data_IF_002452455119
#
_entry.id   IF_002452455119
#
_cell.length_a   1.000
_cell.length_b   1.000
_cell.length_c   1.000
_cell.angle_alpha   90.00
_cell.angle_beta   90.00
_cell.angle_gamma   90.00
#
_symmetry.space_group_name_H-M   'P 1'
#
loop_
_entity.id
_entity.type
_entity.pdbx_description
1 polymer ?
#
# COMPACT_ATOMS: atom_id res chain seq x y z
N UNK A 1 -6.37 28.89 21.79
CA UNK A 1 -6.02 27.69 22.06
C UNK A 1 -5.96 26.57 20.56
N UNK A 2 -6.48 26.89 19.04
CA UNK A 2 -5.98 26.48 18.03
C UNK A 2 -4.53 26.88 17.37
N UNK A 3 -4.67 27.90 17.31
CA UNK A 3 -2.76 28.19 17.08
C UNK A 3 -1.65 27.96 17.53
N UNK A 4 -0.56 27.76 16.99
CA UNK A 4 0.71 27.49 17.73
C UNK A 4 1.76 29.06 17.51
N UNK A 5 3.08 28.82 18.10
CA UNK A 5 3.74 29.96 18.50
C UNK A 5 3.78 30.51 16.46
N UNK A 6 4.35 29.72 16.11
CA UNK A 6 4.55 30.06 14.20
C UNK A 6 3.48 30.43 13.33
N UNK A 7 2.01 29.64 13.51
CA UNK A 7 1.15 29.74 12.83
C UNK A 7 -0.55 30.06 13.48
N UNK A 8 -1.65 30.41 12.48
CA UNK A 8 -2.30 31.22 13.23
C UNK A 8 -3.37 29.60 12.79
N UNK A 9 -4.87 29.92 13.63
CA UNK A 9 -5.64 28.87 13.79
C UNK A 9 -6.29 28.54 12.48
N UNK A 10 -6.39 29.70 11.72
CA UNK A 10 -6.71 29.82 10.84
C UNK A 10 -5.80 29.08 9.63
N UNK A 11 -4.92 28.71 9.30
CA UNK A 11 -3.80 28.30 8.38
C UNK A 11 -3.79 26.64 8.65
N UNK A 12 -3.78 26.68 10.19
CA UNK A 12 -3.82 24.82 11.02
C UNK A 12 -5.03 24.48 10.52
N UNK A 13 -6.47 25.12 10.23
CA UNK A 13 -7.58 24.71 10.18
C UNK A 13 -7.76 24.37 8.67
N UNK A 14 -6.94 24.79 7.38
CA UNK A 14 -7.11 24.72 6.18
C UNK A 14 -5.72 23.49 6.31
N UNK A 15 -4.73 23.56 6.58
CA UNK A 15 -4.08 22.00 6.40
C UNK A 15 -4.89 20.78 6.71
N UNK A 16 -6.32 21.02 8.09
CA UNK A 16 -6.96 19.72 8.55
C UNK A 16 -7.73 19.70 7.55
N UNK A 17 -8.08 20.95 6.66
CA UNK A 17 -9.20 20.27 6.23
C UNK A 17 -8.91 19.45 4.88
N UNK A 18 -7.77 19.75 4.01
CA UNK A 18 -6.89 19.06 3.03
C UNK A 18 -6.55 18.09 3.34
N UNK A 19 -6.45 17.48 4.77
CA UNK A 19 -5.96 16.06 5.11
C UNK A 19 -7.63 15.76 5.45
N UNK A 20 -8.65 15.91 6.04
CA UNK A 20 -9.67 15.55 5.79
C UNK A 20 -10.05 15.18 4.61
N UNK A 21 -10.37 15.93 3.64
CA UNK A 21 -10.95 16.26 2.58
C UNK A 21 -9.97 14.46 2.05
N UNK A 22 -8.71 14.22 1.80
CA UNK A 22 -7.75 13.64 1.52
C UNK A 22 -7.96 11.45 2.12
N UNK A 23 -8.09 11.69 3.28
CA UNK A 23 -8.24 10.76 4.10
C UNK A 23 -9.95 10.10 4.67
N UNK A 24 -10.96 11.27 4.93
CA UNK A 24 -11.40 10.84 6.19
C UNK A 24 -13.27 11.20 5.53
N UNK A 25 -12.81 11.95 4.25
CA UNK A 25 -13.86 12.56 3.63
C UNK A 25 -14.68 11.70 2.99
N UNK A 26 -16.21 11.34 2.30
CA UNK A 26 -16.96 10.69 1.50
C UNK A 26 -15.60 10.17 0.11
N UNK A 27 -15.13 11.05 0.03
CA UNK A 27 -14.30 11.49 -1.35
C UNK A 27 -13.14 10.30 -1.55
N UNK A 28 -12.30 10.96 -0.13
CA UNK A 28 -11.51 10.48 0.08
C UNK A 28 -11.42 8.55 0.09
N UNK A 29 -12.64 8.53 0.93
CA UNK A 29 -13.01 6.67 0.89
C UNK A 29 -13.15 6.23 -0.31
N UNK A 30 -13.45 6.61 -1.51
CA UNK A 30 -14.24 6.31 -2.44
C UNK A 30 -13.04 5.75 -3.37
N UNK A 31 -11.95 7.14 -2.76
CA UNK A 31 -10.31 7.10 -3.15
C UNK A 31 -9.75 6.08 -3.07
N UNK A 32 -10.16 5.56 -1.73
CA UNK A 32 -8.89 4.14 -0.96
C UNK A 32 -9.86 3.42 -1.35
N UNK A 33 -10.97 2.92 -1.72
CA UNK A 33 -12.16 1.84 -2.13
C UNK A 33 -11.67 1.73 -3.48
N UNK A 34 -11.28 2.37 -4.51
CA UNK A 34 -10.46 2.68 -6.02
C UNK A 34 -9.12 1.61 -5.74
N UNK A 35 -8.08 2.56 -5.13
CA UNK A 35 -7.06 2.39 -4.94
C UNK A 35 -6.74 0.54 -4.51
N UNK A 36 -7.34 0.21 -3.44
CA UNK A 36 -7.47 -1.23 -2.97
C UNK A 36 -8.11 -2.42 -3.82
N UNK A 37 -9.22 -1.56 -4.84
CA UNK A 37 -10.16 -3.03 -5.81
C UNK A 37 -10.24 -2.58 -7.60
N UNK A 38 -9.22 -1.62 -7.92
CA UNK A 38 -9.07 -0.91 -8.98
C UNK A 38 -8.72 -2.29 -9.88
N UNK A 39 -7.51 -2.96 -9.59
CA UNK A 39 -7.38 -4.31 -10.73
C UNK A 39 -7.82 -5.33 -9.91
N UNK A 40 -8.36 -5.66 -8.66
CA UNK A 40 -9.38 -6.47 -7.95
C UNK A 40 -8.99 -6.81 -6.26
N UNK A 41 -9.69 -7.54 -5.63
CA UNK A 41 -9.23 -8.20 -4.41
C UNK A 41 -8.09 -8.34 -4.51
N UNK A 42 -7.05 -8.02 -3.58
CA UNK A 42 -5.32 -8.69 -3.65
C UNK A 42 -5.47 -10.02 -3.47
N UNK A 43 -6.30 -10.77 -2.26
CA UNK A 43 -6.43 -11.75 -2.31
C UNK A 43 -6.72 -12.46 -3.81
N UNK A 44 -7.51 -12.38 -4.86
CA UNK A 44 -7.58 -12.63 -5.85
C UNK A 44 -6.44 -12.88 -6.88
N UNK A 45 -5.70 -11.03 -6.55
CA UNK A 45 -4.48 -11.08 -7.08
C UNK A 45 -3.56 -11.66 -6.90
N UNK A 46 -3.28 -11.94 -5.69
CA UNK A 46 -2.00 -12.53 -5.35
C UNK A 46 -2.40 -14.47 -5.42
N UNK A 47 -3.47 -14.90 -5.42
CA UNK A 47 -3.39 -16.30 -5.46
C UNK A 47 -3.60 -16.27 -7.18
N UNK A 48 -4.12 -15.71 -7.77
CA UNK A 48 -3.34 -15.49 -9.37
C UNK A 48 -1.50 -15.93 -9.77
N UNK A 49 -0.96 -14.97 -8.98
CA UNK A 49 0.02 -14.55 -9.07
C UNK A 49 0.92 -16.44 -8.39
N UNK A 50 0.16 -16.42 -7.23
CA UNK A 50 0.68 -18.04 -6.67
C UNK A 50 0.57 -18.93 -7.74
N UNK A 51 -0.44 -19.29 -8.32
CA UNK A 51 -0.74 -20.32 -9.20
C UNK A 51 0.39 -20.65 -10.61
N UNK A 52 0.43 -19.00 -11.06
CA UNK A 52 1.18 -18.80 -11.94
C UNK A 52 2.48 -18.65 -11.96
N UNK A 53 3.38 -18.57 -10.81
CA UNK A 53 4.29 -18.23 -10.84
C UNK A 53 5.01 -19.53 -11.04
N UNK A 54 6.67 -19.31 -11.69
CA UNK A 54 7.41 -20.32 -11.82
C UNK A 54 7.88 -20.73 -10.87
N UNK A 55 7.49 -21.68 -10.18
CA UNK A 55 8.15 -22.33 -8.86
C UNK A 55 9.29 -23.04 -9.05
N UNK A 56 9.31 -24.20 -9.93
CA UNK A 56 10.28 -25.26 -10.31
C UNK A 56 11.44 -24.48 -10.57
N UNK A 57 11.58 -23.28 -11.05
CA UNK A 57 12.49 -22.53 -11.63
C UNK A 57 13.19 -21.62 -10.34
N UNK A 58 12.20 -21.58 -9.39
CA UNK A 58 12.45 -20.37 -8.54
C UNK A 58 13.08 -21.55 -7.37
N UNK A 59 12.38 -22.73 -7.32
CA UNK A 59 13.24 -23.82 -6.25
C UNK A 59 14.28 -24.32 -6.65
N UNK A 60 14.85 -24.50 -7.94
CA UNK A 60 16.09 -24.62 -8.23
C UNK A 60 17.30 -23.41 -8.28
N UNK A 61 16.53 -22.54 -7.85
CA UNK A 61 18.00 -21.29 -8.10
C UNK A 61 18.27 -21.69 -6.53
N UNK A 62 17.50 -21.78 -5.41
CA UNK A 62 17.54 -21.91 -4.16
C UNK A 62 18.40 -23.01 -3.69
N UNK A 63 18.09 -24.27 -4.49
CA UNK A 63 18.39 -25.66 -4.45
C UNK A 63 19.91 -25.28 -4.61
N UNK A 64 20.18 -24.46 -5.76
CA UNK A 64 21.55 -24.18 -6.37
C UNK A 64 22.24 -23.28 -5.10
N UNK A 65 22.03 -22.26 -4.88
CA UNK A 65 22.55 -21.58 -3.89
C UNK A 65 23.08 -22.55 -2.34
N UNK A 66 22.01 -23.54 -2.29
CA UNK A 66 22.61 -24.46 -0.80
C UNK A 66 23.49 -25.41 -1.48
N UNK A 67 23.59 -25.91 -2.12
CA UNK A 67 24.15 -26.97 -3.04
C UNK A 67 26.07 -26.51 -3.18
N UNK A 68 26.04 -24.94 -3.17
CA UNK A 68 27.10 -24.21 -3.17
C UNK A 68 27.92 -24.09 -1.95
N UNK A 69 26.87 -23.59 -0.86
CA UNK A 69 26.94 -23.40 0.16
C UNK A 69 27.46 -24.73 1.00
N UNK A 70 26.76 -25.92 0.33
CA UNK A 70 27.39 -26.97 1.19
C UNK A 70 28.84 -27.39 0.85
N UNK A 71 29.12 -27.77 -0.40
CA UNK A 71 30.57 -27.69 -0.66
C UNK A 71 31.46 -27.02 -0.18
#
# INVERSE_FOLDING_TARGET
YWSTLDHSATDRLKLFRVAWDLLGSEFAMRHDQYEKFYVGPSFVVRNYNFMYAPWDELEGLVDGIIAEANA
#
